data_IF_334710251281
#
_entry.id   IF_334710251281
#
_cell.length_a   1.000
_cell.length_b   1.000
_cell.length_c   1.000
_cell.angle_alpha   90.00
_cell.angle_beta   90.00
_cell.angle_gamma   90.00
#
_symmetry.space_group_name_H-M   'P 1'
#
loop_
_entity.id
_entity.type
_entity.pdbx_description
1 polymer ?
#
# COMPACT_ATOMS: atom_id res chain seq x y z
N UNK A 1 -19.31 8.46 -16.57
CA UNK A 1 -19.77 8.30 -15.10
C UNK A 1 -21.15 7.78 -14.72
N UNK A 2 -20.36 6.28 -14.82
CA UNK A 2 -21.75 5.26 -13.83
C UNK A 2 -20.76 5.32 -12.03
N UNK A 3 -21.84 5.97 -11.56
CA UNK A 3 -21.71 6.02 -9.94
C UNK A 3 -21.45 4.30 -9.84
N UNK A 4 -20.63 4.19 -9.05
CA UNK A 4 -20.60 2.69 -8.73
C UNK A 4 -19.77 1.51 -9.23
N UNK A 5 -19.03 1.99 -10.32
CA UNK A 5 -17.76 1.28 -10.86
C UNK A 5 -16.60 1.14 -9.97
N UNK A 6 -15.47 0.37 -10.64
CA UNK A 6 -14.38 0.37 -10.03
C UNK A 6 -13.69 1.34 -10.74
N UNK A 7 -13.01 2.38 -9.82
CA UNK A 7 -11.78 3.39 -10.27
C UNK A 7 -10.15 2.61 -10.47
N UNK A 8 -10.12 3.67 -11.88
CA UNK A 8 -8.70 3.16 -12.07
C UNK A 8 -8.03 4.46 -12.86
N UNK A 9 -6.47 4.37 -12.56
CA UNK A 9 -5.99 5.59 -13.49
C UNK A 9 -5.94 5.18 -15.02
N UNK A 10 -6.58 5.70 -16.26
CA UNK A 10 -6.67 5.51 -17.43
C UNK A 10 -6.04 6.50 -18.18
N UNK A 11 -5.74 7.81 -17.53
CA UNK A 11 -5.16 8.94 -18.77
C UNK A 11 -4.15 9.38 -17.70
N UNK A 12 -3.49 8.78 -16.53
CA UNK A 12 -2.78 9.64 -15.88
C UNK A 12 -2.50 8.63 -14.52
N UNK A 13 -0.90 8.84 -14.05
CA UNK A 13 -0.53 7.56 -13.26
C UNK A 13 -1.04 6.01 -13.41
N UNK A 14 -1.11 5.99 -14.63
CA UNK A 14 -1.39 4.19 -15.11
C UNK A 14 -0.46 3.06 -14.54
N UNK A 15 0.61 3.60 -14.32
CA UNK A 15 1.60 3.10 -13.57
C UNK A 15 1.16 2.27 -12.26
N UNK A 16 0.66 2.94 -11.20
CA UNK A 16 -0.13 3.01 -10.51
C UNK A 16 -0.88 1.67 -9.94
N UNK A 17 -1.66 1.49 -11.73
CA UNK A 17 -2.88 0.46 -11.25
C UNK A 17 -2.25 -1.15 -11.04
N UNK A 18 -2.87 -1.57 -9.97
CA UNK A 18 -3.12 -3.04 -10.16
C UNK A 18 -3.31 -4.04 -11.57
N UNK A 19 -2.74 -4.81 -11.84
CA UNK A 19 -2.65 -5.89 -12.67
C UNK A 19 -2.53 -5.02 -14.53
N UNK A 20 -2.63 -5.66 -15.26
CA UNK A 20 -2.47 -5.30 -16.41
C UNK A 20 -3.98 -4.93 -17.13
N UNK A 21 -5.12 -5.74 -16.49
CA UNK A 21 -6.48 -5.11 -16.95
C UNK A 21 -7.31 -3.84 -16.55
N UNK A 22 -6.88 -3.32 -15.69
CA UNK A 22 -7.09 -2.05 -14.64
C UNK A 22 -7.42 -1.07 -15.58
N UNK A 23 -6.94 -0.63 -16.76
CA UNK A 23 -7.06 0.45 -17.56
C UNK A 23 -7.83 0.67 -18.54
N UNK A 24 -8.94 -1.01 -18.75
CA UNK A 24 -9.43 -1.38 -19.22
C UNK A 24 -10.53 -1.63 -19.16
N UNK A 25 -11.06 -1.37 -17.36
CA UNK A 25 -12.38 -1.24 -16.71
C UNK A 25 -12.15 -0.27 -15.80
N UNK A 26 -13.82 0.01 -15.68
CA UNK A 26 -14.44 1.16 -14.73
C UNK A 26 -14.07 2.62 -15.13
N UNK A 27 -13.77 3.33 -14.48
CA UNK A 27 -13.73 4.76 -14.70
C UNK A 27 -12.35 5.70 -14.50
N UNK A 28 -11.77 6.65 -15.06
CA UNK A 28 -11.00 7.33 -14.59
C UNK A 28 -10.81 8.06 -13.00
N UNK A 29 -10.50 7.64 -12.33
CA UNK A 29 -10.30 7.87 -10.90
C UNK A 29 -10.11 9.32 -10.81
N UNK A 30 -8.96 9.76 -11.24
CA UNK A 30 -7.74 10.94 -11.10
C UNK A 30 -8.61 11.84 -11.86
N UNK A 31 -10.14 11.60 -12.55
CA UNK A 31 -10.66 12.65 -13.55
C UNK A 31 -11.85 12.55 -12.46
N UNK A 32 -12.37 11.85 -12.05
CA UNK A 32 -13.62 11.80 -11.04
C UNK A 32 -13.16 12.77 -9.59
N UNK A 33 -12.32 12.05 -9.05
CA UNK A 33 -11.32 12.83 -7.77
C UNK A 33 -11.75 14.53 -7.78
N UNK A 34 -11.54 14.62 -9.15
CA UNK A 34 -11.45 16.60 -9.34
C UNK A 34 -12.80 17.01 -9.64
N UNK A 35 -13.83 16.27 -9.75
CA UNK A 35 -15.15 16.77 -9.91
C UNK A 35 -15.53 17.72 -8.84
N UNK A 36 -16.32 19.13 -8.89
CA UNK A 36 -16.63 20.02 -7.70
C UNK A 36 -17.77 19.14 -7.03
N UNK A 37 -18.37 18.39 -7.66
CA UNK A 37 -19.77 17.50 -6.88
C UNK A 37 -19.32 16.17 -5.97
N UNK A 38 -18.12 16.15 -6.20
CA UNK A 38 -17.26 14.69 -5.27
C UNK A 38 -16.96 15.10 -4.32
N UNK A 39 -17.35 15.25 -3.09
CA UNK A 39 -16.69 15.76 -1.39
C UNK A 39 -15.81 14.50 -1.11
N UNK A 40 -15.42 13.54 -1.53
CA UNK A 40 -14.64 12.50 -0.60
C UNK A 40 -14.52 11.37 -2.04
N UNK A 41 -13.12 11.05 -2.13
CA UNK A 41 -12.48 10.21 -2.78
C UNK A 41 -12.53 8.79 -1.94
N UNK A 42 -12.67 7.65 -3.03
CA UNK A 42 -12.52 6.16 -1.89
C UNK A 42 -11.83 5.59 -3.20
N UNK A 43 -10.71 4.47 -2.28
CA UNK A 43 -10.06 3.84 -3.26
C UNK A 43 -10.23 2.24 -2.27
N UNK A 44 -10.29 1.14 -3.36
CA UNK A 44 -10.39 -0.39 -3.01
C UNK A 44 -9.10 -0.74 -3.03
N UNK A 45 -8.41 -2.02 -2.36
CA UNK A 45 -7.27 -2.68 -2.88
C UNK A 45 -7.11 -4.15 -2.07
N UNK A 46 -6.83 -4.84 -3.60
CA UNK A 46 -7.28 -6.06 -3.22
C UNK A 46 -6.40 -6.90 -4.07
N UNK A 47 -5.60 -8.19 -3.10
CA UNK A 47 -4.17 -8.66 -3.73
C UNK A 47 -4.99 -9.47 -5.06
N UNK A 48 -5.73 -9.48 -4.99
CA UNK A 48 -6.02 -10.28 -6.22
C UNK A 48 -6.28 -9.87 -7.46
N UNK A 49 -6.46 -8.22 -7.24
CA UNK A 49 -6.16 -7.40 -8.91
C UNK A 49 -4.81 -7.40 -9.54
N UNK A 50 -3.78 -7.82 -8.55
CA UNK A 50 -2.39 -8.05 -8.84
C UNK A 50 -2.32 -9.53 -9.67
N UNK A 51 -3.45 -10.38 -9.57
CA UNK A 51 -3.05 -11.61 -10.05
C UNK A 51 -3.98 -11.33 -11.93
N UNK A 52 -3.66 -11.96 -12.70
CA UNK A 52 -4.15 -12.55 -14.11
C UNK A 52 -3.93 -11.44 -15.30
N UNK A 53 -3.28 -11.27 -15.95
CA UNK A 53 -3.59 -11.18 -17.91
C UNK A 53 -2.35 -12.17 -18.18
N UNK A 54 -2.65 -12.65 -19.37
CA UNK A 54 -1.26 -14.07 -20.42
C UNK A 54 -0.43 -13.10 -20.43
N UNK A 55 0.93 -14.06 -21.22
CA UNK A 55 0.60 -15.41 -20.90
C UNK A 55 2.07 -16.05 -19.39
N UNK A 56 1.94 -15.20 -18.69
CA UNK A 56 3.16 -15.80 -17.75
C UNK A 56 2.92 -15.11 -16.36
N UNK A 57 2.63 -14.97 -15.54
CA UNK A 57 1.98 -14.66 -14.12
C UNK A 57 3.14 -14.53 -13.08
N UNK A 58 3.32 -13.73 -12.67
CA UNK A 58 4.04 -13.53 -11.13
C UNK A 58 2.77 -13.28 -10.40
N UNK A 59 2.22 -14.29 -9.28
CA UNK A 59 1.39 -14.16 -8.22
C UNK A 59 2.31 -13.19 -7.16
N UNK A 60 1.53 -12.02 -6.91
CA UNK A 60 2.35 -11.08 -6.03
C UNK A 60 2.28 -11.98 -4.42
N UNK A 61 3.70 -12.15 -3.93
CA UNK A 61 3.32 -12.58 -2.65
C UNK A 61 2.55 -11.25 -1.57
N UNK A 62 2.83 -11.87 -0.39
CA UNK A 62 2.38 -11.10 0.81
C UNK A 62 2.96 -9.68 0.99
N UNK A 63 4.48 -10.40 1.10
CA UNK A 63 5.62 -8.91 0.80
C UNK A 63 5.47 -8.08 -0.60
N UNK A 64 5.05 -8.38 -1.36
CA UNK A 64 5.04 -7.91 -2.86
C UNK A 64 3.62 -6.90 -2.65
N UNK A 65 2.50 -7.54 -2.18
CA UNK A 65 1.28 -6.96 -2.43
C UNK A 65 1.48 -5.89 -1.15
N UNK A 66 2.39 -6.33 0.07
CA UNK A 66 1.95 -5.05 1.42
C UNK A 66 3.00 -3.74 0.49
N UNK A 67 3.93 -4.33 -0.31
CA UNK A 67 4.77 -3.27 -1.05
C UNK A 67 3.99 -1.84 -1.84
N UNK A 68 2.63 -2.79 -2.86
CA UNK A 68 2.61 -2.83 -3.38
C UNK A 68 0.99 -1.72 -2.90
N UNK A 69 0.49 -2.32 -1.69
CA UNK A 69 -0.39 -1.28 -1.12
C UNK A 69 -0.16 0.15 -0.52
N UNK A 70 1.24 0.22 0.41
CA UNK A 70 1.85 1.45 0.03
C UNK A 70 2.25 2.21 -0.86
N UNK A 71 2.42 2.08 -1.60
CA UNK A 71 2.70 2.89 -2.96
C UNK A 71 1.10 3.17 -3.78
N UNK A 72 0.90 2.15 -4.01
CA UNK A 72 -0.73 2.29 -3.82
C UNK A 72 -1.58 3.44 -3.51
N UNK A 73 -1.74 3.61 -2.05
CA UNK A 73 -2.47 4.32 -1.17
C UNK A 73 -1.23 5.58 -1.28
N UNK A 74 0.31 5.53 -1.65
CA UNK A 74 0.99 6.81 -1.25
C UNK A 74 0.51 8.06 -2.95
N UNK A 75 0.18 6.74 -3.52
CA UNK A 75 -0.49 7.62 -5.28
C UNK A 75 -1.37 8.26 -5.04
N UNK A 76 -2.74 7.28 -4.10
CA UNK A 76 -4.14 7.90 -3.92
C UNK A 76 -4.14 9.12 -2.96
N UNK A 77 -3.05 9.11 -1.92
CA UNK A 77 -3.04 10.30 -0.77
C UNK A 77 -2.38 11.19 -1.34
N UNK A 78 -1.42 11.55 -2.16
CA UNK A 78 -1.02 12.61 -2.97
C UNK A 78 -1.66 13.18 -3.61
N UNK A 79 -2.60 12.33 -4.71
CA UNK A 79 -3.59 13.23 -5.73
C UNK A 79 -5.19 13.11 -4.62
N UNK A 80 -5.18 13.10 -3.65
CA UNK A 80 -6.53 13.50 -2.81
C UNK A 80 -6.40 14.48 -1.93
N UNK A 81 -4.98 14.85 -1.85
CA UNK A 81 -4.26 16.22 -1.33
C UNK A 81 -4.68 17.21 -2.30
N UNK A 82 -3.80 16.74 -3.45
CA UNK A 82 -3.61 17.95 -4.77
C UNK A 82 -5.41 18.39 -4.43
N UNK A 83 -6.06 17.56 -4.69
CA UNK A 83 -7.94 17.73 -4.83
C UNK A 83 -8.65 18.65 -3.68
N UNK A 84 -7.84 18.14 -2.66
CA UNK A 84 -8.25 19.25 -1.44
C UNK A 84 -9.24 17.75 -1.02
N UNK A 85 -9.56 16.94 -0.80
CA UNK A 85 -10.55 16.06 -0.60
C UNK A 85 -10.05 14.78 0.50
N UNK A 86 -10.76 14.18 1.50
CA UNK A 86 -11.02 13.27 1.85
C UNK A 86 -10.30 12.06 1.16
N UNK A 87 -10.07 11.25 1.46
CA UNK A 87 -9.38 9.44 1.22
C UNK A 87 -9.90 8.88 1.94
N UNK A 88 -10.65 8.00 1.48
CA UNK A 88 -10.66 6.54 2.58
C UNK A 88 -10.36 5.38 1.82
N UNK A 89 -10.06 4.47 2.38
CA UNK A 89 -9.47 2.73 1.96
C UNK A 89 -10.69 2.23 2.00
N UNK A 90 -11.86 2.56 1.26
CA UNK A 90 -12.85 1.61 1.80
C UNK A 90 -13.08 0.33 1.27
N UNK A 91 -12.50 -0.54 1.03
CA UNK A 91 -12.52 -1.62 0.59
C UNK A 91 -10.60 -2.47 0.44
N UNK A 92 -10.63 -3.42 1.92
CA UNK A 92 -9.24 -4.43 1.75
C UNK A 92 -9.29 -5.44 2.26
N UNK A 93 -8.77 -6.15 1.92
CA UNK A 93 -8.72 -7.65 2.87
C UNK A 93 -7.75 -8.45 2.37
N UNK A 94 -7.00 -9.87 2.78
CA UNK A 94 -6.44 -10.82 1.92
C UNK A 94 -7.74 -12.06 2.44
N UNK A 95 -7.44 -12.56 1.30
CA UNK A 95 -8.79 -14.48 1.01
C UNK A 95 -7.62 -15.07 1.70
N UNK A 96 -8.73 -15.96 2.34
CA UNK A 96 -8.15 -17.19 3.07
C UNK A 96 -8.95 -18.65 2.20
N UNK A 97 -8.23 -19.82 1.96
CA UNK A 97 -7.00 -20.28 2.71
C UNK A 97 -5.70 -19.18 1.74
N UNK A 98 -5.52 -18.75 0.96
CA UNK A 98 -4.39 -18.45 0.40
C UNK A 98 -3.35 -17.75 1.12
N UNK A 99 -3.88 -16.75 2.32
CA UNK A 99 -3.01 -16.44 3.02
C UNK A 99 -3.08 -16.90 4.48
N UNK A 100 -2.61 -16.53 5.31
CA UNK A 100 -2.73 -16.86 6.59
C UNK A 100 -3.70 -15.77 7.59
N UNK A 101 -4.59 -16.48 8.57
CA UNK A 101 -4.60 -15.36 9.42
C UNK A 101 -3.69 -14.44 10.32
N UNK A 102 -2.44 -14.49 10.49
CA UNK A 102 -1.44 -13.59 11.27
C UNK A 102 -0.86 -12.31 9.86
N UNK A 103 -1.01 -13.02 8.49
CA UNK A 103 -0.89 -12.18 7.35
C UNK A 103 -1.89 -11.00 7.40
N UNK A 104 -3.25 -11.85 7.89
CA UNK A 104 -4.35 -10.84 7.57
C UNK A 104 -3.85 -9.87 8.79
N UNK A 105 -3.69 -10.43 9.77
CA UNK A 105 -3.76 -9.38 10.71
C UNK A 105 -2.76 -8.03 10.86
N UNK A 106 -1.48 -8.41 10.27
CA UNK A 106 -0.47 -8.00 9.66
C UNK A 106 -0.79 -6.44 8.55
N UNK A 107 -1.66 -7.21 7.56
CA UNK A 107 -2.33 -6.10 6.55
C UNK A 107 -2.70 -4.91 7.76
N UNK A 108 -3.77 -5.23 8.37
CA UNK A 108 -4.88 -4.63 9.11
C UNK A 108 -3.84 -3.86 9.79
N UNK A 109 -2.73 -4.01 10.83
CA UNK A 109 -2.00 -2.97 10.97
C UNK A 109 -0.85 -2.50 10.22
N UNK A 110 -0.35 -3.24 8.84
CA UNK A 110 0.18 -1.84 8.19
C UNK A 110 -0.84 -0.31 7.81
N UNK A 111 -2.40 -1.26 7.59
CA UNK A 111 -3.51 0.05 7.61
C UNK A 111 -3.56 0.97 8.62
N UNK A 112 -3.71 0.27 9.73
CA UNK A 112 -4.16 1.14 11.26
C UNK A 112 -2.68 1.99 11.37
N UNK A 113 -1.41 1.94 11.03
CA UNK A 113 -0.09 2.26 11.35
C UNK A 113 -0.19 3.38 10.04
N UNK A 114 -0.62 3.54 8.86
CA UNK A 114 -0.63 4.16 7.97
C UNK A 114 -1.36 5.76 8.16
N UNK A 115 -2.67 5.10 8.65
CA UNK A 115 -4.08 6.01 9.26
C UNK A 115 -3.11 6.73 10.35
N UNK A 116 -2.61 6.68 11.22
CA UNK A 116 -1.70 6.70 12.18
C UNK A 116 -0.98 7.91 11.76
N UNK A 117 0.08 7.87 10.61
CA UNK A 117 0.68 8.39 9.55
C UNK A 117 0.23 9.58 9.40
N UNK A 118 -0.91 9.35 8.71
CA UNK A 118 -1.55 10.52 8.17
C UNK A 118 -2.37 11.35 9.03
N UNK A 119 -2.84 10.85 10.06
CA UNK A 119 -3.60 11.68 11.07
C UNK A 119 -2.09 12.44 11.48
N UNK A 120 -0.88 11.88 12.05
CA UNK A 120 0.01 12.64 12.93
C UNK A 120 0.33 13.84 11.80
N UNK A 121 0.81 13.46 10.27
CA UNK A 121 1.05 14.23 9.13
C UNK A 121 0.61 15.57 9.00
N UNK A 122 -1.19 15.28 8.84
CA UNK A 122 -2.01 16.17 8.41
C UNK A 122 -2.40 15.66 6.89
N UNK A 123 -1.87 14.37 6.61
CA UNK A 123 -2.28 13.66 5.42
C UNK A 123 -4.14 13.61 5.42
N UNK A 124 -5.07 13.04 3.64
CA UNK A 124 -5.85 13.00 3.60
C UNK A 124 -6.59 12.18 3.64
N UNK A 125 -5.91 11.05 4.51
CA UNK A 125 -6.26 9.13 4.04
C UNK A 125 -7.03 9.52 5.81
N UNK A 126 -8.31 9.22 6.08
CA UNK A 126 -9.42 9.78 7.09
C UNK A 126 -10.16 8.76 7.73
N UNK A 127 -10.21 7.61 6.73
CA UNK A 127 -10.63 6.34 7.16
C UNK A 127 -10.25 5.21 6.53
N UNK A 128 -10.69 3.95 7.17
CA UNK A 128 -10.23 2.47 6.11
C UNK A 128 -11.40 1.64 6.89
N UNK A 129 -12.20 0.79 6.07
CA UNK A 129 -12.82 -0.23 6.15
C UNK A 129 -12.21 -1.75 5.28
N UNK A 130 -12.52 -2.64 6.55
CA UNK A 130 -12.00 -3.78 5.97
C UNK A 130 -13.73 -4.82 5.12
N UNK A 131 -12.49 -5.55 4.34
CA UNK A 131 -13.78 -6.25 3.75
C UNK A 131 -13.56 -8.09 4.46
N UNK A 132 -14.51 -8.51 4.64
CA UNK A 132 -15.93 -7.52 5.64
C UNK A 132 -16.36 -8.59 6.76
N UNK A 133 -16.86 -7.55 7.61
CA UNK A 133 -17.59 -8.19 8.91
C UNK A 133 -18.67 -9.62 8.89
N UNK A 134 -18.12 -10.51 9.59
CA UNK A 134 -19.58 -11.79 9.05
C UNK A 134 -19.90 -12.03 11.04
N UNK A 135 -20.67 -12.70 10.79
CA UNK A 135 -21.13 -13.23 12.74
C UNK A 135 -22.09 -14.65 11.97
N UNK A 136 -21.96 -15.61 12.92
CA UNK A 136 -22.74 -16.76 12.68
C UNK A 136 -22.59 -17.42 11.45
N UNK A 137 -23.05 -18.51 10.70
CA UNK A 137 -22.83 -18.70 9.78
C UNK A 137 -23.65 -18.15 8.57
N UNK A 138 -22.92 -17.34 7.93
CA UNK A 138 -22.96 -16.68 6.60
C UNK A 138 -22.11 -17.27 5.45
N UNK A 139 -22.76 -17.32 4.05
CA UNK A 139 -21.66 -17.48 3.31
C UNK A 139 -20.48 -16.97 2.72
N UNK A 140 -19.48 -17.69 3.07
CA UNK A 140 -17.93 -16.71 2.87
C UNK A 140 -17.29 -16.76 1.60
N UNK A 141 -17.10 -16.06 1.26
CA UNK A 141 -16.50 -15.30 0.13
C UNK A 141 -15.04 -15.58 0.00
N UNK A 142 -14.41 -15.93 1.66
CA UNK A 142 -12.93 -16.08 1.39
C UNK A 142 -12.31 -14.77 2.84
N UNK A 143 -12.96 -13.44 2.12
CA UNK A 143 -12.61 -12.57 2.92
C UNK A 143 -13.09 -12.19 4.38
N UNK A 144 -14.48 -12.84 4.66
CA UNK A 144 -15.37 -12.70 6.44
C UNK A 144 -14.08 -12.52 7.03
N UNK A 145 -13.91 -11.64 8.28
CA UNK A 145 -13.23 -11.63 9.58
C UNK A 145 -15.26 -11.58 10.25
N UNK A 146 -15.06 -12.94 11.12
CA UNK A 146 -15.81 -13.20 12.28
C UNK A 146 -15.71 -12.46 13.49
N UNK A 147 -16.50 -11.53 13.49
CA UNK A 147 -16.45 -10.92 14.74
C UNK A 147 -17.07 -11.76 15.89
N UNK A 148 -17.54 -13.04 15.75
CA UNK A 148 -17.82 -13.89 17.21
C UNK A 148 -16.72 -14.84 17.00
N UNK A 149 -15.99 -14.65 16.50
CA UNK A 149 -14.28 -16.02 16.25
C UNK A 149 -13.66 -15.56 16.98
N UNK A 150 -13.13 -16.88 17.27
CA UNK A 150 -11.71 -16.75 18.38
C UNK A 150 -10.69 -15.66 18.17
N UNK A 151 -10.23 -14.49 18.91
CA UNK A 151 -9.23 -13.20 18.81
C UNK A 151 -8.07 -14.05 18.30
N UNK A 152 -7.34 -14.18 17.63
CA UNK A 152 -6.25 -14.31 17.24
C UNK A 152 -5.23 -12.88 17.28
N UNK A 153 -4.27 -13.23 18.19
CA UNK A 153 -3.14 -11.91 18.93
C UNK A 153 -1.78 -12.70 18.10
N UNK A 154 -1.43 -11.43 17.26
CA UNK A 154 0.08 -11.92 16.41
C UNK A 154 0.84 -12.06 17.19
N UNK A 155 1.89 -12.82 16.95
CA UNK A 155 3.17 -13.21 18.09
C UNK A 155 4.09 -11.88 18.11
N UNK A 156 4.29 -11.13 18.88
CA UNK A 156 5.70 -10.08 18.67
C UNK A 156 6.45 -10.85 17.89
N UNK A 157 6.63 -10.35 16.43
CA UNK A 157 8.05 -10.82 15.84
C UNK A 157 9.17 -9.85 16.74
N UNK A 158 10.18 -10.60 17.08
CA UNK A 158 11.55 -9.55 17.64
C UNK A 158 11.96 -8.52 16.77
N UNK A 159 12.14 -7.21 17.82
CA UNK A 159 12.82 -6.51 17.46
C UNK A 159 14.16 -7.11 16.34
N UNK A 160 14.49 -6.39 15.63
CA UNK A 160 15.65 -6.66 14.38
C UNK A 160 16.86 -6.23 15.35
N UNK A 161 17.71 -6.76 16.14
CA UNK A 161 18.61 -6.77 16.83
C UNK A 161 19.56 -5.86 16.57
N UNK A 162 19.50 -4.58 16.47
CA UNK A 162 20.41 -3.84 15.60
C UNK A 162 21.92 -4.04 15.87
N UNK A 163 22.42 -4.45 14.53
CA UNK A 163 23.77 -5.50 14.80
C UNK A 163 24.89 -4.77 15.59
N UNK A 164 25.70 -4.78 16.59
CA UNK A 164 26.53 -4.26 17.34
C UNK A 164 27.03 -3.02 16.31
N UNK A 165 27.17 -1.81 16.45
CA UNK A 165 27.66 -1.13 15.62
C UNK A 165 29.52 -1.24 16.31
N UNK A 166 30.49 -1.85 14.62
CA UNK A 166 31.52 -2.03 14.85
C UNK A 166 31.93 -1.09 14.78
N UNK A 167 32.78 -0.11 15.95
CA UNK A 167 33.71 0.56 16.27
C UNK A 167 34.59 0.75 15.71
N UNK A 168 34.45 0.93 14.42
CA UNK A 168 35.74 1.18 13.58
C UNK A 168 37.03 2.26 14.09
N UNK A 169 37.72 1.86 14.70
CA UNK A 169 39.12 2.49 14.82
C UNK A 169 39.48 3.45 13.64
N UNK A 170 39.93 4.60 14.27
CA UNK A 170 40.29 5.55 13.21
C UNK A 170 41.12 5.08 13.16
N UNK A 171 41.34 5.06 11.40
CA UNK A 171 42.43 5.14 11.05
C UNK A 171 43.40 6.01 10.68
N UNK A 172 44.69 6.52 11.12
CA UNK A 172 45.50 7.63 10.75
C UNK A 172 45.91 7.31 9.53
N UNK A 173 45.57 8.19 8.40
CA UNK A 173 45.75 8.40 7.50
C UNK A 173 46.88 9.51 7.47
N UNK A 174 48.65 8.87 7.38
CA UNK A 174 49.65 9.58 6.97
C UNK A 174 49.02 10.19 5.71
N UNK A 175 49.58 11.92 5.76
CA UNK A 175 49.46 12.99 4.86
C UNK A 175 50.58 12.36 3.88
N UNK A 176 50.21 12.66 2.56
CA UNK A 176 51.33 12.26 1.28
C UNK A 176 50.83 14.01 0.73
N UNK A 177 51.47 14.80 0.59
CA UNK A 177 51.68 16.37 -0.02
C UNK A 177 51.67 16.08 -1.60
N UNK A 178 50.88 16.73 -2.20
CA UNK A 178 51.31 16.90 -3.89
C UNK A 178 52.28 17.79 -4.44
N UNK A 179 53.28 17.32 -5.25
CA UNK A 179 54.01 17.86 -6.21
C UNK A 179 53.38 18.44 -7.22
N UNK A 180 53.81 19.75 -7.85
CA UNK A 180 52.98 20.96 -8.81
C UNK A 180 53.25 20.36 -9.62
N UNK A 181 52.35 20.67 -10.91
CA UNK A 181 52.80 20.08 -11.83
C UNK A 181 53.10 21.21 -13.02
N UNK A 182 54.13 20.62 -14.03
CA UNK A 182 54.84 21.22 -14.92
C UNK A 182 53.99 21.25 -16.14
N UNK A 183 53.79 22.32 -16.61
CA UNK A 183 53.43 22.39 -18.18
C UNK A 183 54.52 22.52 -19.22
N UNK A 184 54.24 21.68 -20.77
CA UNK A 184 54.99 21.86 -21.81
C UNK A 184 54.32 22.63 -22.97
N UNK A 185 55.05 23.59 -23.38
CA UNK A 185 55.16 24.80 -24.44
C UNK A 185 55.01 23.61 -25.94
#
# INVERSE_FOLDING_TARGET
VALGTEGYFLNSYESSNPGAGARCEGEDWAALGKMDTIDVTVVHAYERQLESVPPKWTKCDFNCFCNYLVQYLGTHQRLSSDFGKPLILEEFGLILPQYTVEQRVLLFRLVADNMQWMKQTGGPMVGAMFWNAAIGNVWDDGYNVYLDGPVTKPKPTPTPTSAPVTTQKPSSSSGSTPAPTSAPT
#
